data_IF_533832049829
#
_entry.id   IF_533832049829
#
_cell.length_a   1.000
_cell.length_b   1.000
_cell.length_c   1.000
_cell.angle_alpha   90.00
_cell.angle_beta   90.00
_cell.angle_gamma   90.00
#
_symmetry.space_group_name_H-M   'P 1'
#
loop_
_entity.id
_entity.type
_entity.pdbx_description
1 polymer ?
#
# COMPACT_ATOMS: atom_id res chain seq x y z
N UNK A 1 -24.83 6.48 10.73
CA UNK A 1 -24.53 7.61 10.97
C UNK A 1 -25.97 8.83 11.18
N UNK A 2 -26.52 8.70 10.02
CA UNK A 2 -27.65 9.29 9.36
C UNK A 2 -29.16 8.51 10.48
N UNK A 3 -29.10 7.53 10.69
CA UNK A 3 -29.81 6.46 11.91
C UNK A 3 -29.54 6.73 13.33
N UNK A 4 -28.58 7.21 13.63
CA UNK A 4 -27.98 7.57 15.11
C UNK A 4 -27.52 9.25 15.10
N UNK A 5 -28.37 9.99 13.97
CA UNK A 5 -28.42 11.65 14.11
C UNK A 5 -26.86 12.50 13.96
N UNK A 6 -26.00 11.48 14.12
CA UNK A 6 -24.55 12.13 13.74
C UNK A 6 -23.83 12.59 12.88
N UNK A 7 -23.12 13.47 12.87
CA UNK A 7 -21.90 14.43 12.02
C UNK A 7 -21.71 12.90 10.96
N UNK A 8 -21.44 13.06 9.56
CA UNK A 8 -20.90 12.49 8.44
C UNK A 8 -19.42 13.11 8.37
N UNK A 9 -18.65 11.72 8.10
CA UNK A 9 -16.87 11.70 8.81
C UNK A 9 -16.78 11.64 7.23
N UNK A 10 -16.06 12.52 6.61
CA UNK A 10 -14.86 12.33 5.37
C UNK A 10 -14.93 10.81 5.32
N UNK A 11 -14.74 10.06 4.22
CA UNK A 11 -14.17 8.91 3.82
C UNK A 11 -13.07 8.85 2.93
N UNK A 12 -12.30 8.41 2.75
CA UNK A 12 -11.13 8.16 2.21
C UNK A 12 -11.02 6.49 1.47
N UNK A 13 -11.28 6.28 0.01
CA UNK A 13 -10.66 5.03 -0.58
C UNK A 13 -9.69 4.59 -0.98
N UNK A 14 -8.73 3.48 -0.61
CA UNK A 14 -7.24 3.17 -0.89
C UNK A 14 -8.21 2.43 -2.17
N UNK A 15 -7.11 2.09 -3.20
CA UNK A 15 -6.96 1.01 -4.06
C UNK A 15 -6.45 -0.44 -3.14
N UNK A 16 -7.36 -1.46 -3.91
CA UNK A 16 -6.89 -2.47 -3.23
C UNK A 16 -5.54 -2.94 -3.73
N UNK A 17 -5.26 -3.55 -2.79
CA UNK A 17 -3.68 -4.53 -3.21
C UNK A 17 -3.91 -5.60 -3.61
N UNK A 18 -3.28 -5.96 -4.53
CA UNK A 18 -3.19 -7.61 -5.68
C UNK A 18 -2.09 -8.05 -5.86
N UNK A 19 -2.16 -9.79 -6.26
CA UNK A 19 -0.85 -10.23 -6.75
C UNK A 19 -0.50 -9.40 -8.05
N UNK A 20 0.24 -9.47 -8.52
CA UNK A 20 1.33 -9.40 -9.95
C UNK A 20 0.66 -9.61 -11.22
N UNK A 21 -0.79 -10.73 -11.21
CA UNK A 21 -1.64 -10.66 -12.02
C UNK A 21 -2.84 -9.70 -11.45
N UNK A 22 -2.86 -9.13 -11.06
CA UNK A 22 -4.56 -8.16 -10.94
C UNK A 22 -5.31 -9.28 -9.36
N UNK A 23 -5.01 -10.25 -9.50
CA UNK A 23 -6.30 -11.26 -8.69
C UNK A 23 -6.08 -10.75 -7.22
N UNK A 24 -6.84 -10.82 -6.44
CA UNK A 24 -7.03 -10.25 -4.67
C UNK A 24 -5.92 -10.95 -4.15
N UNK A 25 -4.87 -10.46 -3.74
CA UNK A 25 -4.07 -10.78 -2.77
C UNK A 25 -4.38 -11.52 -1.53
N UNK A 26 -4.78 -13.06 -1.83
CA UNK A 26 -4.78 -13.77 -0.41
C UNK A 26 -3.82 -13.78 0.57
N UNK A 27 -4.15 -14.63 1.82
CA UNK A 27 -3.48 -15.00 2.99
C UNK A 27 -3.31 -16.75 2.51
N UNK A 28 -3.36 -17.20 1.10
CA UNK A 28 -3.55 -18.39 0.57
C UNK A 28 -2.18 -18.59 -0.61
N UNK A 29 -1.85 -17.10 -1.04
CA UNK A 29 -0.97 -16.64 -1.89
C UNK A 29 0.39 -17.03 -0.78
N UNK A 30 0.66 -17.13 0.11
CA UNK A 30 1.54 -17.15 1.10
C UNK A 30 1.18 -15.33 1.47
N UNK A 31 0.61 -15.56 2.56
CA UNK A 31 0.41 -14.14 3.46
C UNK A 31 1.28 -13.45 3.79
N UNK A 32 1.42 -12.36 2.64
CA UNK A 32 2.79 -10.79 2.91
C UNK A 32 2.55 -10.48 3.92
N UNK A 33 2.69 -11.05 5.02
CA UNK A 33 3.16 -10.43 6.67
C UNK A 33 4.33 -9.34 5.96
N UNK A 34 4.51 -9.11 6.68
CA UNK A 34 5.77 -7.74 7.02
C UNK A 34 7.01 -8.56 7.72
N UNK A 35 6.47 -9.66 8.40
CA UNK A 35 7.63 -10.26 8.97
C UNK A 35 8.31 -11.80 7.81
N UNK A 36 7.49 -12.21 6.77
CA UNK A 36 7.80 -13.14 5.59
C UNK A 36 8.54 -12.23 4.90
N UNK A 37 7.66 -10.74 4.13
CA UNK A 37 9.12 -10.22 3.51
C UNK A 37 10.74 -9.98 4.32
N UNK A 38 10.42 -9.99 5.42
CA UNK A 38 11.59 -9.39 6.31
C UNK A 38 12.08 -10.72 6.02
N UNK A 39 11.90 -11.66 6.33
CA UNK A 39 11.96 -13.36 5.94
C UNK A 39 13.10 -13.67 4.61
N UNK A 40 12.28 -12.97 3.46
CA UNK A 40 12.82 -13.10 2.38
C UNK A 40 13.69 -11.72 1.79
N UNK A 41 14.20 -11.02 2.89
CA UNK A 41 15.39 -9.98 2.62
C UNK A 41 14.78 -8.65 2.22
N UNK A 42 13.49 -8.33 2.67
CA UNK A 42 12.63 -7.50 2.10
C UNK A 42 12.80 -6.20 3.02
N UNK A 43 13.59 -5.25 2.90
CA UNK A 43 13.74 -4.17 3.93
C UNK A 43 12.24 -3.24 3.95
N UNK A 44 12.43 -2.99 5.54
CA UNK A 44 10.83 -2.09 5.71
C UNK A 44 11.04 -0.71 4.69
N UNK A 45 12.33 -0.06 4.71
CA UNK A 45 12.18 1.47 3.54
C UNK A 45 12.19 0.73 2.59
N UNK A 46 12.23 -0.21 1.90
CA UNK A 46 11.68 -0.97 0.21
C UNK A 46 9.88 -1.00 0.40
N UNK A 47 9.59 -1.49 0.90
CA UNK A 47 8.02 -1.53 1.50
C UNK A 47 7.58 -0.10 1.86
N UNK A 48 7.81 0.84 2.58
CA UNK A 48 7.84 1.93 3.05
C UNK A 48 7.99 3.04 1.20
N UNK A 49 8.78 2.74 0.47
CA UNK A 49 9.03 3.22 -0.56
C UNK A 49 8.10 2.90 -1.82
N UNK A 50 7.72 1.73 -1.74
CA UNK A 50 6.68 1.19 -2.20
C UNK A 50 4.84 1.72 -1.83
N UNK A 51 4.90 1.40 -0.63
CA UNK A 51 3.59 2.65 -0.07
C UNK A 51 3.70 3.82 -0.88
N UNK A 52 4.37 4.67 -0.60
CA UNK A 52 4.91 5.98 -0.84
C UNK A 52 4.18 6.08 -2.34
N UNK A 53 4.89 5.58 -2.87
CA UNK A 53 4.91 5.85 -4.64
C UNK A 53 3.32 4.88 -4.97
N UNK A 54 3.01 3.96 -4.40
CA UNK A 54 1.50 3.52 -3.95
C UNK A 54 0.23 4.67 -3.51
N UNK A 55 0.55 5.64 -3.37
CA UNK A 55 -0.15 6.90 -2.30
C UNK A 55 0.16 7.86 -3.06
N UNK A 56 0.97 8.19 -4.50
CA UNK A 56 1.33 9.02 -5.15
C UNK A 56 2.17 10.26 -4.42
N UNK A 57 3.01 9.96 -2.99
CA UNK A 57 3.53 10.54 -2.54
C UNK A 57 5.32 10.46 -3.57
N UNK A 58 5.50 9.59 -3.98
CA UNK A 58 6.60 9.62 -4.98
C UNK A 58 6.46 8.87 -6.68
N UNK A 59 7.42 10.03 -7.43
CA UNK A 59 7.01 9.33 -8.79
C UNK A 59 7.24 7.92 -9.21
N UNK A 60 8.49 7.34 -8.38
CA UNK A 60 8.71 6.04 -8.61
C UNK A 60 9.01 5.15 -7.20
N UNK A 61 8.98 4.06 -7.38
CA UNK A 61 8.93 2.91 -6.22
C UNK A 61 10.63 3.26 -5.79
N UNK A 62 10.85 2.82 -4.38
CA UNK A 62 12.49 3.27 -4.48
C UNK A 62 12.22 3.19 -2.85
N UNK A 63 13.93 2.76 -1.90
CA UNK A 63 13.75 2.86 -0.29
C UNK A 63 13.20 4.44 0.05
N UNK A 64 12.50 4.05 0.99
CA UNK A 64 11.88 5.45 1.54
C UNK A 64 12.22 5.21 3.13
N UNK A 65 11.89 6.55 3.96
CA UNK A 65 11.62 6.71 5.27
C UNK A 65 10.25 7.48 5.29
N UNK A 66 9.83 7.13 6.59
CA UNK A 66 8.28 7.79 7.00
C UNK A 66 8.42 9.34 6.51
N UNK A 67 10.03 10.02 7.11
CA UNK A 67 10.08 11.49 7.43
C UNK A 67 10.22 12.08 6.17
N UNK A 68 10.70 11.25 5.03
CA UNK A 68 10.72 11.80 3.73
C UNK A 68 9.41 11.69 2.65
N UNK A 69 8.17 10.74 3.56
CA UNK A 69 6.96 10.56 2.78
C UNK A 69 5.94 11.92 3.25
N UNK A 70 5.74 12.28 4.48
CA UNK A 70 4.96 12.95 5.33
C UNK A 70 4.79 14.41 4.71
N UNK A 71 5.71 14.98 4.44
CA UNK A 71 5.59 15.83 3.58
C UNK A 71 5.01 16.05 2.29
N UNK A 72 4.99 14.81 1.67
CA UNK A 72 4.26 14.62 0.26
C UNK A 72 2.96 13.97 0.08
N UNK A 73 2.54 13.65 1.03
CA UNK A 73 1.31 12.98 1.08
C UNK A 73 -0.02 14.09 1.23
N UNK A 74 -0.88 13.60 0.39
CA UNK A 74 -2.03 14.55 -0.02
C UNK A 74 -3.54 13.51 -0.35
N UNK A 75 -4.50 13.54 0.14
CA UNK A 75 -5.40 12.84 0.04
C UNK A 75 -5.80 13.02 -1.97
N UNK A 76 -5.66 14.21 -2.19
CA UNK A 76 -5.81 14.34 -3.78
C UNK A 76 -5.01 13.70 -4.62
N UNK A 77 -3.57 13.53 -4.12
CA UNK A 77 -2.51 12.67 -4.69
C UNK A 77 -2.95 10.91 -4.84
N UNK A 78 -4.28 10.67 -4.14
CA UNK A 78 -4.19 8.94 -3.94
C UNK A 78 -4.90 8.53 -5.02
N UNK A 79 -4.20 8.07 -5.88
CA UNK A 79 -4.90 7.35 -6.69
C UNK A 79 -6.31 6.01 -6.58
N UNK A 80 -7.37 5.95 -6.92
CA UNK A 80 -8.25 5.34 -7.03
C UNK A 80 -8.45 3.89 -7.36
N UNK A 81 -7.31 3.45 -8.32
CA UNK A 81 -7.45 2.31 -9.18
C UNK A 81 -6.21 1.57 -7.76
N UNK A 82 -6.70 -0.11 -8.09
CA UNK A 82 -6.31 -1.13 -7.67
C UNK A 82 -4.70 -1.03 -7.91
N UNK A 83 -3.38 -1.81 -6.66
CA UNK A 83 -2.42 -1.39 -6.95
C UNK A 83 -1.50 -2.90 -6.62
N UNK A 84 -0.81 -3.80 -7.93
CA UNK A 84 -0.05 -4.73 -8.06
C UNK A 84 1.46 -4.53 -6.72
N UNK A 85 1.31 -5.61 -6.10
CA UNK A 85 2.78 -5.96 -5.51
C UNK A 85 3.54 -6.08 -6.58
N UNK A 86 5.18 -5.55 -6.36
CA UNK A 86 6.39 -6.45 -7.07
C UNK A 86 6.47 -8.11 -6.68
N UNK A 87 6.48 -8.62 -8.22
CA UNK A 87 6.56 -9.72 -8.09
C UNK A 87 7.62 -11.08 -7.80
N UNK A 88 8.37 -10.34 -7.13
CA UNK A 88 9.30 -10.70 -6.25
C UNK A 88 9.05 -11.12 -4.78
N UNK A 89 7.76 -10.65 -4.65
CA UNK A 89 7.26 -10.41 -3.28
C UNK A 89 6.36 -11.73 -2.78
N UNK A 90 5.83 -11.88 -3.88
CA UNK A 90 5.24 -13.47 -4.44
C UNK A 90 5.53 -14.66 -4.35
N UNK A 91 6.48 -14.95 -4.84
CA UNK A 91 7.06 -15.99 -5.09
C UNK A 91 7.58 -17.07 -4.23
N UNK A 92 7.40 -18.60 -4.23
CA UNK A 92 7.78 -19.40 -3.29
C UNK A 92 9.49 -19.64 -3.75
#
# INVERSE_FOLDING_TARGET
QEALGLPRPAYGHLGLVTAPGGSRLGKRDGALGLALLAHRGVDAATVLGWLGWSLGCLERPGPARLEELLPGFSWGKVPAGPVAVPAEWVQD
#
